data_IF_188507561849
#
_entry.id   IF_188507561849
#
_cell.length_a   1.000
_cell.length_b   1.000
_cell.length_c   1.000
_cell.angle_alpha   90.00
_cell.angle_beta   90.00
_cell.angle_gamma   90.00
#
_symmetry.space_group_name_H-M   'P 1'
#
loop_
_entity.id
_entity.type
_entity.pdbx_description
1 polymer ?
#
# COMPACT_ATOMS: atom_id res chain seq x y z
N UNK A 1 -16.80 18.70 10.90
CA UNK A 1 -16.03 17.71 12.11
C UNK A 1 -15.57 16.18 11.33
N UNK A 2 -14.60 15.33 11.92
CA UNK A 2 -14.20 13.90 10.94
C UNK A 2 -15.44 13.48 10.74
N UNK A 3 -16.37 13.33 11.56
CA UNK A 3 -17.33 12.07 10.85
C UNK A 3 -18.25 13.01 9.71
N UNK A 4 -18.48 14.22 9.87
CA UNK A 4 -19.24 14.69 8.08
C UNK A 4 -18.25 14.19 6.94
N UNK A 5 -16.89 14.26 7.16
CA UNK A 5 -15.60 14.18 6.36
C UNK A 5 -16.21 12.48 5.51
N UNK A 6 -16.12 11.52 6.39
CA UNK A 6 -16.36 10.65 6.29
C UNK A 6 -17.83 10.32 5.65
N UNK A 7 -19.32 10.78 5.47
CA UNK A 7 -20.15 10.58 5.34
C UNK A 7 -20.28 10.97 3.98
N UNK A 8 -19.54 12.21 4.08
CA UNK A 8 -19.58 12.55 2.29
C UNK A 8 -18.95 11.95 1.42
N UNK A 9 -17.30 11.93 1.86
CA UNK A 9 -16.93 10.30 1.22
C UNK A 9 -17.79 9.09 1.10
N UNK A 10 -18.28 8.78 1.80
CA UNK A 10 -19.50 7.59 1.48
C UNK A 10 -20.46 7.90 0.80
N UNK A 11 -20.94 9.09 1.02
CA UNK A 11 -22.40 9.33 -0.08
C UNK A 11 -21.68 9.75 -1.73
N UNK A 12 -20.33 10.21 -1.49
CA UNK A 12 -19.93 10.90 -2.98
C UNK A 12 -18.99 9.55 -3.62
N UNK A 13 -18.97 8.26 -2.96
CA UNK A 13 -17.48 7.49 -2.92
C UNK A 13 -17.65 7.12 -4.57
N UNK A 14 -18.86 6.35 -5.29
CA UNK A 14 -19.44 6.26 -6.39
C UNK A 14 -19.44 6.94 -7.59
N UNK A 15 -18.84 8.73 -7.16
CA UNK A 15 -18.75 9.36 -8.05
C UNK A 15 -17.41 10.14 -8.37
N UNK A 16 -16.39 9.72 -7.52
CA UNK A 16 -15.05 9.93 -7.75
C UNK A 16 -14.31 9.43 -9.00
N UNK A 17 -13.97 10.34 -9.79
CA UNK A 17 -13.84 10.36 -11.02
C UNK A 17 -12.18 9.56 -11.55
N UNK A 18 -11.45 9.71 -10.46
CA UNK A 18 -9.62 9.36 -10.45
C UNK A 18 -9.44 8.65 -9.47
N UNK A 19 -10.40 7.53 -9.15
CA UNK A 19 -10.34 6.62 -8.42
C UNK A 19 -8.45 5.53 -8.47
N UNK A 20 -8.01 5.63 -9.12
CA UNK A 20 -6.74 5.11 -9.43
C UNK A 20 -6.13 6.24 -8.18
N UNK A 21 -6.37 7.25 -8.00
CA UNK A 21 -5.08 8.46 -7.55
C UNK A 21 -5.69 7.76 -6.05
N UNK A 22 -6.14 6.88 -5.36
CA UNK A 22 -6.92 6.58 -4.02
C UNK A 22 -6.46 7.45 -2.93
N UNK A 23 -4.59 7.60 -2.82
CA UNK A 23 -4.38 8.34 -2.29
C UNK A 23 -4.21 9.15 -1.67
N UNK A 24 -4.74 10.10 -3.13
CA UNK A 24 -5.34 12.04 -2.95
C UNK A 24 -6.36 12.37 -2.19
N UNK A 25 -7.48 11.07 -1.37
CA UNK A 25 -8.35 11.80 -0.60
C UNK A 25 -8.03 10.72 0.53
N UNK A 26 -7.35 9.44 0.22
CA UNK A 26 -7.32 8.01 1.44
C UNK A 26 -6.24 9.08 2.46
N UNK A 27 -5.45 9.55 1.84
CA UNK A 27 -4.57 10.53 3.12
C UNK A 27 -5.03 11.24 4.21
N UNK A 28 -6.19 11.73 3.76
CA UNK A 28 -7.21 12.60 5.08
C UNK A 28 -7.24 11.79 5.75
N UNK A 29 -6.97 10.89 5.86
CA UNK A 29 -7.74 9.99 6.77
C UNK A 29 -6.89 9.18 7.46
N UNK A 30 -5.78 10.02 8.65
CA UNK A 30 -4.25 9.45 9.68
C UNK A 30 -4.90 8.66 10.33
N UNK A 31 -5.51 8.12 10.98
CA UNK A 31 -5.91 7.04 11.36
C UNK A 31 -6.45 5.51 10.85
N UNK A 32 -5.55 4.61 10.73
CA UNK A 32 -6.19 3.55 10.47
C UNK A 32 -7.24 2.78 10.74
N UNK A 33 -7.95 3.04 12.15
CA UNK A 33 -8.92 2.71 12.51
C UNK A 33 -10.45 3.27 11.53
N UNK A 34 -10.18 4.90 11.57
CA UNK A 34 -10.88 5.51 10.18
C UNK A 34 -10.97 4.83 9.04
N UNK A 35 -9.79 4.65 8.41
CA UNK A 35 -9.43 3.79 7.00
C UNK A 35 -10.78 2.82 7.06
N UNK A 36 -10.42 1.84 8.57
CA UNK A 36 -10.96 0.40 8.23
C UNK A 36 -12.41 0.51 8.93
N UNK A 37 -13.15 1.76 9.80
CA UNK A 37 -14.42 1.75 9.54
C UNK A 37 -14.83 2.40 7.70
N UNK A 38 -14.14 2.93 6.84
CA UNK A 38 -14.38 3.15 5.51
C UNK A 38 -14.56 2.07 5.15
N UNK A 39 -13.82 1.11 5.19
CA UNK A 39 -13.67 -0.24 4.47
C UNK A 39 -14.83 -0.42 4.75
N UNK A 40 -15.38 -1.17 6.27
CA UNK A 40 -16.56 -1.94 6.56
C UNK A 40 -17.92 -1.45 6.17
N UNK A 41 -18.16 0.09 5.48
CA UNK A 41 -18.84 0.96 5.35
C UNK A 41 -19.64 0.67 4.17
N UNK A 42 -18.23 0.71 3.08
CA UNK A 42 -18.33 0.92 1.52
C UNK A 42 -18.50 -0.64 0.88
N UNK A 43 -17.54 -1.87 1.66
CA UNK A 43 -17.47 -2.86 1.32
C UNK A 43 -15.61 -2.60 0.99
N UNK A 44 -14.69 -3.58 1.46
CA UNK A 44 -13.92 -3.58 1.35
C UNK A 44 -13.25 -3.95 -0.19
N UNK A 45 -13.56 -4.63 -1.10
CA UNK A 45 -13.53 -4.60 -2.32
C UNK A 45 -13.32 -3.80 -2.87
N UNK A 46 -14.58 -2.87 -2.42
CA UNK A 46 -14.64 -1.36 -3.23
C UNK A 46 -13.93 -0.75 -2.89
N UNK A 47 -13.29 -0.24 -1.48
CA UNK A 47 -13.11 0.48 -1.29
C UNK A 47 -11.32 0.14 -0.85
N UNK A 48 -10.84 -1.11 -1.70
CA UNK A 48 -9.73 -1.90 -1.64
C UNK A 48 -8.52 -0.63 -2.75
N UNK A 49 -7.62 -0.23 -2.11
CA UNK A 49 -6.51 0.56 -2.62
C UNK A 49 -5.27 -0.11 -4.04
N UNK A 50 -7.01 -0.89 -5.14
CA UNK A 50 -6.14 -1.87 -6.24
C UNK A 50 -4.56 -1.05 -7.00
N UNK A 51 -4.70 0.20 -7.41
CA UNK A 51 -3.85 0.61 -7.54
C UNK A 51 -2.21 0.92 -7.02
N UNK A 52 -3.06 1.79 -5.60
CA UNK A 52 -1.76 2.50 -4.73
C UNK A 52 -1.85 1.41 -3.34
N UNK A 53 -1.55 0.06 -3.85
CA UNK A 53 -1.50 -0.48 -2.71
C UNK A 53 -0.15 -1.09 -1.52
N UNK A 54 0.79 0.54 -2.33
CA UNK A 54 1.79 0.28 -1.65
C UNK A 54 1.82 1.06 -0.25
N UNK A 55 2.22 0.68 0.72
CA UNK A 55 2.15 1.35 2.08
C UNK A 55 0.75 0.76 2.83
N UNK A 56 0.07 0.05 2.15
CA UNK A 56 -1.42 -0.61 2.67
C UNK A 56 -1.05 -1.36 3.57
N UNK A 57 -1.75 -1.25 5.04
CA UNK A 57 -2.06 -1.97 6.10
C UNK A 57 -3.19 -3.20 5.82
N UNK A 58 -3.28 -3.72 6.49
CA UNK A 58 -4.79 -4.48 6.38
C UNK A 58 -4.95 -5.42 7.87
N UNK A 59 -5.96 -5.45 8.48
CA UNK A 59 -6.38 -6.55 9.45
C UNK A 59 -7.97 -7.08 8.49
N UNK A 60 -8.08 -8.08 8.00
CA UNK A 60 -8.77 -9.14 7.60
C UNK A 60 -9.41 -10.04 8.36
N UNK A 61 -10.59 -9.63 8.55
CA UNK A 61 -11.29 -10.58 8.98
C UNK A 61 -11.82 -11.49 8.10
N UNK A 62 -11.39 -13.53 8.39
CA UNK A 62 -11.47 -14.15 7.75
C UNK A 62 -12.90 -14.59 7.43
N UNK A 63 -13.74 -14.23 8.34
CA UNK A 63 -15.01 -14.60 8.58
C UNK A 63 -15.88 -13.48 7.70
N UNK A 64 -15.11 -13.10 6.84
CA UNK A 64 -16.28 -12.21 6.22
C UNK A 64 -15.60 -12.43 4.62
N UNK A 65 -16.46 -13.15 3.81
CA UNK A 65 -16.13 -13.17 2.36
C UNK A 65 -15.48 -12.43 1.18
N UNK A 66 -15.33 -11.19 1.73
CA UNK A 66 -15.28 -10.25 0.94
C UNK A 66 -13.69 -9.94 1.42
N UNK A 67 -13.39 -9.99 3.21
CA UNK A 67 -12.28 -9.38 3.05
C UNK A 67 -10.99 -11.19 2.93
N UNK A 68 -11.47 -12.04 3.21
CA UNK A 68 -11.06 -13.35 2.62
C UNK A 68 -10.51 -13.21 0.49
N UNK A 69 -11.32 -12.75 -0.04
CA UNK A 69 -11.41 -12.55 -1.67
C UNK A 69 -10.05 -11.43 -1.41
N UNK A 70 -10.41 -10.30 -0.57
CA UNK A 70 -9.19 -9.30 -0.62
C UNK A 70 -7.50 -9.85 -0.16
N UNK A 71 -7.65 -11.18 0.83
CA UNK A 71 -6.76 -11.80 1.26
C UNK A 71 -6.22 -12.45 0.00
N UNK A 72 -7.23 -13.23 -0.88
CA UNK A 72 -6.64 -14.20 -1.93
C UNK A 72 -5.78 -13.07 -3.03
N UNK A 73 -6.87 -12.44 -3.67
CA UNK A 73 -6.06 -11.62 -4.34
C UNK A 73 -4.75 -10.47 -4.35
N UNK A 74 -4.63 -10.18 -2.94
CA UNK A 74 -3.37 -9.83 -2.18
C UNK A 74 -2.27 -10.84 -2.37
N UNK A 75 -2.58 -12.00 -2.78
CA UNK A 75 -1.57 -13.07 -2.75
C UNK A 75 -1.35 -13.04 -4.30
N UNK A 76 -2.57 -13.29 -4.94
CA UNK A 76 -1.98 -13.43 -6.52
C UNK A 76 -1.08 -12.30 -7.10
N UNK A 77 -1.51 -10.72 -6.56
CA UNK A 77 -0.64 -9.66 -6.91
C UNK A 77 0.53 -9.88 -6.64
N UNK A 78 0.74 -10.16 -5.46
CA UNK A 78 2.59 -10.35 -4.91
C UNK A 78 3.10 -11.46 -5.55
N UNK A 79 2.05 -12.73 -6.11
CA UNK A 79 3.15 -13.73 -7.06
C UNK A 79 3.21 -13.13 -8.37
N UNK A 80 2.13 -12.00 -9.06
CA UNK A 80 2.68 -11.04 -10.67
C UNK A 80 4.02 -10.38 -10.28
N UNK A 81 3.87 -9.69 -9.17
CA UNK A 81 5.06 -8.44 -8.42
C UNK A 81 5.92 -8.78 -7.95
N UNK A 82 5.76 -9.63 -6.35
CA UNK A 82 7.20 -10.05 -5.93
C UNK A 82 6.49 -10.52 -4.11
N UNK A 83 6.49 -11.76 -4.02
CA UNK A 83 5.97 -12.46 -2.89
C UNK A 83 6.43 -11.88 -1.64
N UNK A 84 8.15 -11.03 -1.67
CA UNK A 84 8.16 -10.16 -0.73
C UNK A 84 7.89 -9.33 -0.61
N UNK A 85 6.49 -8.94 -1.21
CA UNK A 85 6.26 -7.42 -1.06
C UNK A 85 4.97 -7.41 -0.10
N UNK A 86 4.34 -8.75 0.80
CA UNK A 86 4.04 -8.54 1.44
C UNK A 86 4.60 -9.23 2.88
N UNK A 87 4.84 -8.36 3.84
CA UNK A 87 5.28 -7.59 4.54
C UNK A 87 4.71 -7.90 6.34
N UNK A 88 5.51 -8.74 7.33
CA UNK A 88 4.55 -9.04 8.66
C UNK A 88 3.92 -9.23 8.52
N UNK A 89 3.53 -10.94 7.83
CA UNK A 89 2.23 -11.41 8.22
C UNK A 89 1.75 -11.81 9.66
N UNK A 90 0.93 -11.83 10.32
CA UNK A 90 0.41 -12.50 11.19
C UNK A 90 -1.25 -13.01 11.31
N UNK A 91 -1.20 -14.08 12.07
CA UNK A 91 -2.88 -14.53 11.93
C UNK A 91 -3.10 -14.99 13.00
N UNK A 92 -4.24 -13.95 13.97
CA UNK A 92 -5.01 -14.39 15.18
C UNK A 92 -5.75 -15.52 14.88
N UNK A 93 -5.58 -16.79 15.33
CA UNK A 93 -6.59 -17.77 14.80
C UNK A 93 -8.28 -17.51 15.59
N UNK A 94 -8.77 -18.32 14.72
CA UNK A 94 -10.55 -18.24 15.93
C UNK A 94 -10.76 -18.25 16.96
N UNK A 95 -9.52 -18.99 17.68
CA UNK A 95 -9.35 -19.56 19.25
C UNK A 95 -8.49 -18.18 20.18
N UNK A 96 -8.18 -17.26 19.32
CA UNK A 96 -6.74 -16.59 19.82
C UNK A 96 -5.64 -16.61 19.65
N UNK A 97 -5.11 -18.07 19.39
CA UNK A 97 -4.02 -17.89 19.12
C UNK A 97 -3.34 -17.62 18.50
N UNK A 98 -1.86 -17.04 18.35
CA UNK A 98 -1.56 -16.06 17.18
C UNK A 98 -0.19 -17.17 16.45
N UNK A 99 -0.76 -17.12 14.99
CA UNK A 99 0.33 -17.62 14.07
C UNK A 99 0.76 -16.88 13.32
N UNK A 100 2.60 -16.53 13.84
CA UNK A 100 3.86 -15.60 13.22
C UNK A 100 3.56 -15.37 11.50
N UNK A 101 3.22 -16.83 11.34
CA UNK A 101 3.19 -17.32 9.94
C UNK A 101 5.07 -16.59 9.36
N UNK A 102 5.95 -17.30 10.03
CA UNK A 102 7.63 -16.50 10.15
C UNK A 102 7.77 -17.40 8.42
N UNK A 103 7.17 -17.94 7.82
CA UNK A 103 7.34 -17.90 6.52
C UNK A 103 6.62 -17.34 5.01
N UNK A 104 6.07 -16.30 5.44
CA UNK A 104 4.95 -15.94 4.90
C UNK A 104 3.54 -16.76 5.05
N UNK A 105 2.75 -16.41 4.00
CA UNK A 105 1.24 -16.38 3.89
C UNK A 105 1.53 -17.90 3.52
N UNK A 106 0.89 -19.06 3.96
CA UNK A 106 0.46 -20.25 2.94
C UNK A 106 0.03 -20.18 1.30
N UNK A 107 0.62 -20.79 0.95
CA UNK A 107 0.81 -20.80 -0.54
C UNK A 107 -0.50 -21.49 -0.94
N UNK A 108 -1.00 -22.72 -0.17
CA UNK A 108 -2.58 -22.85 -0.72
C UNK A 108 -3.79 -22.23 -0.15
N UNK A 109 -3.41 -20.77 0.28
CA UNK A 109 -4.30 -19.65 0.44
C UNK A 109 -4.52 -18.87 -0.95
N UNK A 110 -3.54 -19.34 -2.11
CA UNK A 110 -4.20 -18.69 -3.37
C UNK A 110 -5.48 -19.21 -3.42
N UNK A 111 -5.76 -20.55 -3.89
CA UNK A 111 -7.23 -20.81 -3.47
C UNK A 111 -8.11 -20.56 -2.95
N UNK A 112 -9.23 -19.90 -2.80
CA UNK A 112 -10.01 -19.04 -2.42
C UNK A 112 -10.41 -19.83 -0.66
N UNK A 113 -10.88 -21.53 -1.21
CA UNK A 113 -11.40 -22.48 -0.54
C UNK A 113 -10.80 -23.05 0.71
N UNK A 114 -9.29 -22.50 0.40
CA UNK A 114 -8.02 -23.45 1.39
C UNK A 114 -8.00 -22.11 2.32
N UNK A 115 -8.43 -21.00 2.46
CA UNK A 115 -8.41 -19.73 3.32
C UNK A 115 -9.37 -20.09 4.45
N UNK A 116 -8.88 -20.53 5.90
CA UNK A 116 -9.22 -20.38 6.76
C UNK A 116 -10.87 -19.50 6.63
N UNK A 117 -11.91 -19.66 7.87
CA UNK A 117 -13.31 -19.10 7.49
C UNK A 117 -13.16 -18.17 8.96
N UNK A 118 -12.26 -18.24 9.44
CA UNK A 118 -11.89 -17.62 11.27
C UNK A 118 -10.83 -17.04 11.34
N UNK A 119 -10.98 -16.11 12.49
CA UNK A 119 -9.59 -15.22 12.48
C UNK A 119 -9.34 -13.97 11.91
N UNK A 120 -7.99 -13.30 12.59
CA UNK A 120 -8.10 -11.85 11.53
C UNK A 120 -6.44 -12.42 11.18
N UNK A 121 -5.89 -11.69 10.22
CA UNK A 121 -4.79 -12.27 9.18
C UNK A 121 -4.47 -10.27 8.97
N UNK A 122 -3.65 -9.98 9.34
CA UNK A 122 -2.70 -8.73 9.76
C UNK A 122 -1.22 -8.77 8.37
N UNK A 123 -1.63 -8.14 7.42
CA UNK A 123 -0.35 -7.88 6.72
C UNK A 123 -0.02 -6.32 6.13
N UNK A 124 1.09 -5.80 5.89
CA UNK A 124 1.38 -5.05 5.57
C UNK A 124 1.84 -5.55 3.89
N UNK A 125 1.36 -4.19 2.84
CA UNK A 125 1.78 -4.16 1.74
C UNK A 125 2.86 -3.55 1.01
N UNK A 126 4.28 -3.38 0.75
CA UNK A 126 5.06 -2.70 -0.11
C UNK A 126 5.66 -3.21 -1.15
N UNK A 127 5.39 -2.54 -2.07
CA UNK A 127 6.07 -2.86 -3.62
C UNK A 127 6.81 -1.59 -3.81
N UNK A 128 8.06 -1.97 -4.36
CA UNK A 128 8.91 -1.24 -4.87
C UNK A 128 8.70 -0.50 -6.23
N UNK A 129 8.85 0.36 -6.77
CA UNK A 129 7.92 1.31 -8.24
C UNK A 129 8.29 0.04 -9.64
N UNK A 130 9.45 -0.61 -9.33
CA UNK A 130 9.68 -1.47 -10.57
C UNK A 130 9.39 -3.22 -10.63
N UNK A 131 8.81 -3.18 -9.40
CA UNK A 131 8.37 -4.96 -9.01
C UNK A 131 6.82 -4.41 -9.36
N UNK A 132 6.13 -3.45 -9.56
CA UNK A 132 4.88 -3.52 -9.94
C UNK A 132 4.54 -3.58 -11.20
N UNK A 133 3.11 -4.18 -11.11
CA UNK A 133 2.36 -4.90 -12.53
C UNK A 133 1.01 -3.82 -12.42
N UNK A 134 1.11 -2.83 -13.05
CA UNK A 134 0.13 -2.15 -13.01
C UNK A 134 -1.02 -2.65 -14.23
N UNK A 135 -0.87 -3.67 -15.02
CA UNK A 135 -2.11 -4.35 -15.82
C UNK A 135 -2.98 -5.20 -15.15
N UNK A 136 -2.13 -5.77 -14.17
CA UNK A 136 -2.44 -6.83 -12.81
C UNK A 136 -3.37 -5.71 -11.97
N UNK A 137 -2.67 -4.92 -11.65
CA UNK A 137 -3.96 -3.89 -10.69
C UNK A 137 -5.05 -3.61 -11.34
N UNK A 138 -4.84 -2.79 -12.52
CA UNK A 138 -6.12 -2.28 -13.09
C UNK A 138 -7.31 -3.50 -13.27
N UNK A 139 -6.53 -5.03 -13.66
CA UNK A 139 -7.50 -5.58 -14.60
C UNK A 139 -8.21 -6.23 -13.01
N UNK A 140 -7.74 -6.11 -11.91
CA UNK A 140 -8.45 -6.29 -10.31
C UNK A 140 -9.35 -4.96 -10.07
N UNK A 141 -8.76 -4.29 -10.13
CA UNK A 141 -9.57 -2.98 -9.95
C UNK A 141 -10.88 -2.83 -10.95
N UNK A 142 -11.16 -3.14 -11.92
CA UNK A 142 -12.21 -3.28 -12.93
C UNK A 142 -12.92 -4.45 -12.51
N UNK A 143 -12.65 -5.65 -12.62
CA UNK A 143 -13.12 -6.57 -11.86
C UNK A 143 -13.81 -7.07 -10.58
N UNK A 144 -13.32 -6.23 -9.41
CA UNK A 144 -13.94 -6.44 -8.20
C UNK A 144 -14.48 -4.97 -7.52
N UNK A 145 -14.02 -4.01 -8.37
CA UNK A 145 -14.82 -2.58 -7.83
C UNK A 145 -15.69 -2.18 -9.06
N UNK A 146 -15.82 -2.43 -9.94
CA UNK A 146 -16.87 -2.35 -10.79
C UNK A 146 -16.12 -1.10 -11.67
N UNK A 147 -15.05 -0.66 -11.22
CA UNK A 147 -15.02 0.49 -11.81
C UNK A 147 -13.66 0.87 -13.01
N UNK A 148 -14.37 1.33 -14.46
CA UNK A 148 -13.25 1.20 -15.13
C UNK A 148 -12.08 2.34 -15.09
N UNK A 149 -11.13 1.80 -15.09
CA UNK A 149 -9.91 2.31 -14.99
C UNK A 149 -8.92 2.52 -16.56
N UNK A 150 -9.59 3.89 -17.34
CA UNK A 150 -8.71 3.83 -18.67
C UNK A 150 -7.69 5.14 -18.78
N UNK A 151 -6.72 4.84 -17.46
CA UNK A 151 -5.65 5.45 -17.63
C UNK A 151 -4.74 4.65 -18.01
N UNK A 152 -3.24 5.33 -18.25
CA UNK A 152 -1.75 4.73 -18.49
C UNK A 152 -1.30 5.06 -16.56
N UNK A 153 0.11 4.09 -17.01
CA UNK A 153 0.70 3.88 -14.86
C UNK A 153 1.45 5.36 -15.03
N UNK A 154 1.69 6.08 -16.00
CA UNK A 154 2.24 7.52 -16.26
C UNK A 154 1.16 8.37 -15.53
N UNK A 155 -0.17 7.96 -15.57
CA UNK A 155 -1.36 9.02 -15.25
C UNK A 155 -1.30 9.23 -13.85
N UNK A 156 -1.16 7.86 -13.50
CA UNK A 156 -1.16 7.62 -11.52
C UNK A 156 -0.51 8.56 -11.15
N UNK A 157 -0.56 9.25 -9.72
CA UNK A 157 0.17 9.96 -9.09
C UNK A 157 0.51 9.14 -8.26
N UNK A 158 1.97 8.85 -8.42
CA UNK A 158 2.68 7.85 -7.39
C UNK A 158 3.10 8.60 -6.01
N UNK A 159 2.30 8.67 -5.30
CA UNK A 159 3.00 9.24 -3.73
C UNK A 159 3.00 8.58 -2.77
N UNK A 160 3.79 8.64 -1.84
CA UNK A 160 4.42 7.94 -0.18
C UNK A 160 3.02 9.06 0.58
N UNK A 161 2.57 9.24 1.13
CA UNK A 161 2.12 9.76 2.57
C UNK A 161 3.73 10.43 3.31
N UNK A 162 3.64 11.40 3.54
CA UNK A 162 5.02 12.00 4.36
C UNK A 162 5.06 11.12 5.78
N UNK A 163 3.72 11.03 6.12
CA UNK A 163 3.87 10.28 7.66
C UNK A 163 4.58 9.16 7.48
N UNK A 164 4.62 8.77 6.32
CA UNK A 164 5.11 7.11 6.20
C UNK A 164 6.36 7.35 5.60
N UNK A 165 6.84 8.27 5.55
CA UNK A 165 8.54 7.94 5.38
C UNK A 165 9.54 7.92 6.55
N UNK A 166 10.37 7.24 6.50
CA UNK A 166 11.28 6.98 7.59
C UNK A 166 11.63 8.31 8.60
N UNK A 167 12.32 8.84 9.41
CA UNK A 167 12.67 9.71 10.02
C UNK A 167 13.93 10.26 9.13
N UNK A 168 14.84 9.42 9.20
CA UNK A 168 16.35 9.37 8.79
C UNK A 168 15.92 10.07 7.38
N UNK A 169 15.20 9.52 6.41
CA UNK A 169 14.77 10.07 5.34
C UNK A 169 14.42 11.67 5.10
N UNK A 170 13.56 11.85 6.58
CA UNK A 170 13.13 13.42 6.44
C UNK A 170 13.89 13.90 7.19
N UNK A 171 15.33 13.84 8.41
CA UNK A 171 16.24 14.35 8.79
C UNK A 171 17.25 14.04 7.18
N UNK A 172 17.31 13.85 6.17
CA UNK A 172 18.33 13.43 5.37
C UNK A 172 17.54 14.80 4.42
N UNK A 173 16.39 15.18 3.98
CA UNK A 173 15.73 16.08 2.82
C UNK A 173 16.12 17.29 3.86
N UNK A 174 16.17 17.72 5.14
CA UNK A 174 15.82 18.57 5.73
C UNK A 174 17.71 19.32 5.71
N UNK A 175 18.42 18.19 6.03
CA UNK A 175 19.25 18.58 6.12
C UNK A 175 20.51 19.40 4.08
N UNK A 176 19.65 18.27 3.60
CA UNK A 176 20.03 19.10 1.27
C UNK A 176 18.99 20.09 1.35
N UNK A 177 18.04 20.71 2.28
CA UNK A 177 17.23 21.92 2.12
C UNK A 177 17.83 22.68 3.00
N UNK A 178 18.93 22.57 4.48
CA UNK A 178 19.47 23.45 4.52
C UNK A 178 21.03 23.84 3.73
N UNK A 179 21.21 23.22 3.19
CA UNK A 179 22.69 22.93 2.87
C UNK A 179 22.96 23.70 1.27
N UNK A 180 21.78 23.59 0.74
CA UNK A 180 21.43 23.43 -0.52
C UNK A 180 20.50 24.63 -1.19
N UNK A 181 20.72 25.54 -1.83
CA UNK A 181 19.63 27.02 -2.63
C UNK A 181 18.81 25.98 -3.47
N UNK A 182 19.34 24.89 -4.35
CA UNK A 182 18.60 24.11 -5.27
C UNK A 182 18.95 22.67 -4.55
N UNK A 183 17.79 21.63 -4.11
CA UNK A 183 18.15 20.57 -4.03
C UNK A 183 18.23 19.35 -4.85
N UNK A 184 18.11 20.40 -6.16
CA UNK A 184 19.15 18.95 -7.45
C UNK A 184 20.19 18.95 -7.38
N UNK A 185 21.27 20.13 -7.11
CA UNK A 185 22.65 20.27 -7.14
C UNK A 185 22.99 19.58 -5.97
N UNK A 186 22.43 18.79 -4.46
CA UNK A 186 22.93 18.23 -3.73
C UNK A 186 22.77 16.80 -4.48
N UNK A 187 21.92 16.03 -5.22
CA UNK A 187 21.65 14.70 -5.86
C UNK A 187 23.22 14.67 -6.74
N UNK A 188 23.30 15.99 -7.16
CA UNK A 188 24.50 15.58 -8.63
C UNK A 188 25.55 15.56 -7.72
N UNK A 189 25.96 16.23 -6.13
CA UNK A 189 27.32 15.92 -5.23
C UNK A 189 26.83 14.95 -5.07
N UNK A 190 26.24 14.35 -4.63
CA UNK A 190 26.13 12.25 -4.13
C UNK A 190 26.55 11.79 -5.58
N UNK A 191 25.91 12.05 -6.62
CA UNK A 191 26.16 11.20 -7.66
C UNK A 191 27.57 11.66 -8.29
N UNK A 192 28.38 12.32 -7.80
CA UNK A 192 29.99 12.54 -8.79
C UNK A 192 30.46 11.15 -7.53
N UNK A 193 31.38 10.47 -8.48
CA UNK A 193 32.36 9.04 -8.21
C UNK A 193 32.95 10.27 -6.97
N UNK A 194 33.07 9.40 -5.63
CA UNK A 194 34.09 10.03 -4.82
C UNK A 194 35.67 9.21 -5.64
N UNK A 195 35.83 10.62 -6.43
CA UNK A 195 37.00 10.28 -7.52
C UNK A 195 38.25 9.38 -6.60
N UNK A 196 38.65 8.08 -6.77
CA UNK A 196 39.91 7.78 -6.22
C UNK A 196 41.25 8.77 -6.34
N UNK A 197 41.70 8.70 -5.40
CA UNK A 197 43.44 9.23 -5.34
C UNK A 197 43.12 11.07 -5.67
N UNK A 198 43.48 11.40 -4.98
CA UNK A 198 45.22 12.57 -4.78
C UNK A 198 44.87 12.96 -3.65
N UNK A 199 46.75 13.32 -2.95
CA UNK A 199 46.90 14.08 -1.71
C UNK A 199 46.91 13.53 -0.50
N UNK A 200 47.27 12.28 0.40
CA UNK A 200 47.74 12.56 1.19
C UNK A 200 49.92 12.64 0.81
N UNK A 201 50.08 13.49 0.59
CA UNK A 201 51.26 13.81 0.53
C UNK A 201 52.23 13.79 2.26
N UNK A 202 52.90 13.03 2.21
CA UNK A 202 54.10 13.16 3.67
C UNK A 202 54.92 13.73 3.74
#
# INVERSE_FOLDING_TARGET
EESDREDCLVTLFNRIADLHNEKVFSVRFADGEQVNRLRKRLGTLVFFPWIQLEQANFALQLHNFDERTALCLIIHLAKKERLTNIQRPRWIKGDGTEDPLTFGLPRSWETFSNIPTEGTVYISYKCAPEDRNFKVRKSHLETYSNWVCDVTENEVLWWASTNEVPVDVMEFLEFLIEDYDDVYEAFDDIKRPCDTESDWVI
#
